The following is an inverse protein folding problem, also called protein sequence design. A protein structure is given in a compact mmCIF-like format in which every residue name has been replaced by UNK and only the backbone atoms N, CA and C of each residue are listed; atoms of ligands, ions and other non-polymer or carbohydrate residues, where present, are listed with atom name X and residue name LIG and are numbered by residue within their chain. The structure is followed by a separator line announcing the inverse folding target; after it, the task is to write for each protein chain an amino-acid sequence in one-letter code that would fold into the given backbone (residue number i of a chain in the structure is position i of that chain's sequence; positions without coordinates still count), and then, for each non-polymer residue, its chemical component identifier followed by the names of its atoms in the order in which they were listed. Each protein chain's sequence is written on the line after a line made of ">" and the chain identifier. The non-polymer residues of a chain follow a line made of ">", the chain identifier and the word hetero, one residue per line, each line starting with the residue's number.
data_IF_079685080833
#
_entry.id   IF_079685080833
#
_cell.length_a   1.000
_cell.length_b   1.000
_cell.length_c   1.000
_cell.angle_alpha   90.00
_cell.angle_beta   90.00
_cell.angle_gamma   90.00
#
_symmetry.space_group_name_H-M   'P 1'
#
loop_
_entity.id
_entity.type
_entity.pdbx_description
1 polymer ?
#
# COMPACT_ATOMS: atom_id res chain seq x y z
N UNK A 1 25.54 8.83 -9.22
CA UNK A 1 25.33 7.30 -8.69
C UNK A 1 24.57 7.70 -7.85
N UNK A 2 23.23 7.24 -7.57
CA UNK A 2 22.26 7.27 -6.28
C UNK A 2 22.65 5.91 -5.50
N UNK A 3 23.15 6.59 -4.41
CA UNK A 3 23.30 5.46 -3.53
C UNK A 3 22.13 4.76 -2.99
N UNK A 4 22.27 2.77 -3.24
CA UNK A 4 21.03 2.03 -3.03
C UNK A 4 20.55 2.55 -2.02
N UNK A 5 19.53 2.49 -1.76
CA UNK A 5 19.08 2.10 -0.05
C UNK A 5 19.57 0.52 0.54
N UNK A 6 19.70 0.80 1.41
CA UNK A 6 19.30 -0.96 2.18
C UNK A 6 18.55 -0.72 3.00
N UNK A 7 17.94 -1.39 3.07
CA UNK A 7 17.48 -2.13 4.18
C UNK A 7 17.76 -2.01 5.84
N UNK A 8 17.30 -1.34 6.38
CA UNK A 8 17.89 -1.73 7.94
C UNK A 8 16.73 -0.90 9.00
N UNK A 9 16.77 -2.11 9.88
CA UNK A 9 14.90 -2.15 10.77
C UNK A 9 15.39 -0.43 11.77
N UNK A 10 14.15 0.04 11.29
CA UNK A 10 14.04 1.60 12.03
C UNK A 10 14.99 2.69 11.37
N UNK A 11 15.10 2.49 9.72
CA UNK A 11 15.21 3.70 9.18
C UNK A 11 13.97 4.10 8.79
N UNK A 12 14.05 5.31 8.88
CA UNK A 12 12.90 6.92 8.38
C UNK A 12 13.71 6.85 7.28
N UNK A 13 12.65 7.05 6.52
CA UNK A 13 13.00 7.27 5.02
C UNK A 13 11.42 7.71 4.63
N UNK A 14 11.81 9.06 3.37
CA UNK A 14 10.78 9.34 2.55
C UNK A 14 11.02 8.21 0.99
N UNK A 15 9.68 8.27 0.65
CA UNK A 15 9.49 7.71 -0.57
C UNK A 15 8.40 8.78 -1.14
N UNK A 16 9.19 9.12 -2.68
CA UNK A 16 8.51 10.07 -3.73
C UNK A 16 7.57 9.03 -4.26
N UNK A 17 6.18 9.72 -4.16
CA UNK A 17 4.61 8.83 -3.81
C UNK A 17 4.74 8.52 -5.95
N UNK A 18 5.26 9.45 -6.67
CA UNK A 18 5.21 9.33 -8.53
C UNK A 18 6.37 10.03 -8.75
N UNK A 19 6.76 9.25 -10.22
CA UNK A 19 8.37 10.21 -10.31
C UNK A 19 7.78 11.57 -11.56
N UNK A 20 8.38 12.74 -11.53
CA UNK A 20 8.04 14.15 -12.08
C UNK A 20 8.11 13.79 -13.72
N UNK A 21 8.04 12.43 -14.41
CA UNK A 21 8.34 12.21 -15.73
C UNK A 21 6.25 12.02 -15.95
N UNK A 22 5.76 11.87 -14.88
CA UNK A 22 4.60 11.73 -14.94
C UNK A 22 3.52 13.08 -15.23
N UNK A 23 3.98 14.33 -16.13
CA UNK A 23 3.07 15.42 -16.52
C UNK A 23 2.61 16.16 -15.35
N UNK A 24 3.20 15.97 -13.80
CA UNK A 24 2.99 16.82 -12.71
C UNK A 24 4.06 18.37 -12.70
N UNK A 25 3.49 19.23 -11.72
CA UNK A 25 3.81 19.95 -11.67
C UNK A 25 4.67 19.87 -9.96
N UNK A 26 4.50 19.51 -9.34
CA UNK A 26 4.96 18.66 -8.24
C UNK A 26 5.07 17.21 -7.89
N UNK A 27 6.43 16.82 -7.00
CA UNK A 27 6.93 16.13 -6.47
C UNK A 27 5.84 15.79 -4.99
N UNK A 28 5.60 14.74 -4.51
CA UNK A 28 4.73 14.20 -3.33
C UNK A 28 5.45 13.46 -2.81
N UNK A 29 6.01 13.40 -2.07
CA UNK A 29 6.44 12.51 -0.60
C UNK A 29 5.82 12.24 0.49
N UNK A 30 5.98 10.60 1.06
CA UNK A 30 5.20 10.35 1.96
C UNK A 30 6.59 9.76 2.93
N UNK A 31 6.62 9.97 4.40
CA UNK A 31 7.36 9.92 5.70
C UNK A 31 7.04 7.90 5.94
N UNK A 32 7.89 6.75 5.82
CA UNK A 32 7.45 5.72 6.29
C UNK A 32 8.87 4.91 7.15
N UNK A 33 9.34 4.18 8.04
CA UNK A 33 10.00 3.59 8.58
C UNK A 33 10.17 2.14 8.37
N UNK A 34 11.32 1.88 8.01
CA UNK A 34 11.26 0.73 8.04
C UNK A 34 11.40 -0.08 9.13
N UNK A 35 10.36 -1.50 9.01
CA UNK A 35 10.31 -2.40 10.13
C UNK A 35 11.30 -3.29 10.15
N UNK A 36 10.89 -4.50 10.72
CA UNK A 36 11.55 -5.71 11.00
C UNK A 36 10.66 -6.42 9.79
N UNK A 37 11.66 -7.13 9.15
CA UNK A 37 10.62 -8.74 7.73
C UNK A 37 10.54 -7.88 6.73
N UNK A 38 11.09 -6.84 5.88
CA UNK A 38 10.32 -5.74 4.82
C UNK A 38 9.07 -5.38 5.03
N UNK A 39 8.94 -5.17 6.38
CA UNK A 39 7.73 -4.30 6.47
C UNK A 39 7.72 -2.52 6.25
N UNK A 40 6.99 -1.84 5.60
CA UNK A 40 7.04 -0.31 5.87
C UNK A 40 5.62 -0.08 6.44
N UNK A 41 6.16 0.95 7.70
CA UNK A 41 5.09 1.52 8.57
C UNK A 41 4.80 3.12 7.73
N UNK A 42 4.25 3.24 7.07
CA UNK A 42 3.82 4.22 6.28
C UNK A 42 3.09 5.20 7.43
N UNK A 43 3.50 6.57 7.65
CA UNK A 43 2.72 7.47 8.65
C UNK A 43 1.85 8.63 7.51
N UNK A 44 0.71 9.44 7.80
CA UNK A 44 0.22 9.50 7.07
C UNK A 44 0.74 11.29 7.30
N UNK A 45 2.01 11.47 6.81
CA UNK A 45 2.34 12.35 6.49
C UNK A 45 3.21 12.83 4.91
N UNK A 46 2.82 13.73 4.65
CA UNK A 46 2.97 13.68 3.06
C UNK A 46 3.90 15.55 3.34
N UNK A 47 4.81 15.68 1.91
CA UNK A 47 4.64 17.18 1.75
C UNK A 47 5.47 17.06 0.54
N UNK A 48 5.69 18.35 -0.24
CA UNK A 48 6.09 18.15 -1.80
C UNK A 48 7.40 18.73 -2.02
N UNK A 49 8.30 19.36 -0.18
CA UNK A 49 9.41 19.44 -0.72
C UNK A 49 10.67 18.50 -0.03
N UNK A 50 10.12 17.64 0.41
CA UNK A 50 10.72 16.33 1.10
C UNK A 50 11.43 17.00 2.60
N UNK A 51 11.25 18.16 2.96
CA UNK A 51 11.72 18.23 3.92
C UNK A 51 10.76 18.19 5.40
N UNK A 52 11.70 17.52 6.29
CA UNK A 52 11.34 16.64 7.44
C UNK A 52 11.56 16.78 9.12
N UNK A 53 11.95 18.45 9.36
CA UNK A 53 12.44 18.91 10.67
C UNK A 53 10.58 19.39 11.06
N UNK A 54 10.93 18.83 12.79
CA UNK A 54 10.66 18.69 13.74
C UNK A 54 9.37 17.44 14.29
N UNK A 55 9.44 16.69 13.32
CA UNK A 55 8.58 15.40 12.84
C UNK A 55 8.95 14.87 14.40
N UNK A 56 7.65 13.91 15.37
CA UNK A 56 7.72 13.26 16.23
C UNK A 56 6.51 12.39 15.67
N UNK A 57 6.80 11.26 15.14
CA UNK A 57 6.58 9.49 14.97
C UNK A 57 6.00 9.19 15.86
N UNK A 58 5.99 9.64 17.17
CA UNK A 58 4.89 8.73 18.39
C UNK A 58 3.92 9.45 18.26
N UNK A 59 3.37 11.12 17.84
CA UNK A 59 2.38 11.81 17.86
C UNK A 59 2.04 11.22 16.37
N UNK A 60 2.76 10.82 15.79
CA UNK A 60 2.21 11.05 13.94
C UNK A 60 0.96 9.98 13.80
N UNK A 61 -0.18 10.21 12.65
CA UNK A 61 -0.75 9.40 12.83
C UNK A 61 -0.03 8.09 12.21
N UNK A 62 -0.27 6.70 11.88
CA UNK A 62 0.30 5.42 11.25
C UNK A 62 -1.02 5.66 10.00
N UNK A 63 -0.71 5.96 8.66
CA UNK A 63 -1.57 5.26 7.23
C UNK A 63 -1.67 3.86 7.64
N UNK A 64 -1.06 2.98 7.61
CA UNK A 64 -0.86 1.80 7.33
C UNK A 64 1.00 1.02 7.68
N UNK A 65 0.25 -0.18 8.14
CA UNK A 65 1.59 -1.23 7.44
C UNK A 65 1.54 -2.30 6.87
N UNK A 66 2.53 -2.76 5.85
CA UNK A 66 2.71 -3.19 4.61
C UNK A 66 4.11 -4.57 4.57
N UNK A 67 3.94 -5.47 3.85
CA UNK A 67 5.03 -6.13 3.41
C UNK A 67 5.26 -5.12 2.05
N UNK A 68 6.98 -5.35 1.69
CA UNK A 68 7.60 -4.63 0.27
C UNK A 68 8.21 -5.42 -0.30
N UNK A 69 8.25 -5.28 -1.62
CA UNK A 69 9.67 -6.40 -2.68
C UNK A 69 11.37 -5.62 -2.41
N UNK A 70 11.58 -6.50 -2.72
CA UNK A 70 13.19 -5.74 -2.71
C UNK A 70 13.36 -4.91 -4.22
N UNK A 71 12.34 -5.29 -5.14
CA UNK A 71 12.28 -4.26 -6.29
C UNK A 71 12.03 -3.38 -5.95
N UNK A 72 10.40 -2.93 -5.21
CA UNK A 72 9.88 -1.89 -4.42
C UNK A 72 11.12 -1.03 -4.15
N UNK A 73 12.46 -1.13 -3.38
CA UNK A 73 13.04 -0.34 -2.77
C UNK A 73 14.36 -0.09 -4.02
N UNK A 74 14.25 -0.89 -4.91
CA UNK A 74 15.03 -0.52 -5.92
C UNK A 74 15.09 0.17 -6.99
N UNK A 75 13.39 0.01 -7.18
CA UNK A 75 13.03 1.11 -7.96
C UNK A 75 12.46 2.51 -7.66
N UNK A 76 11.75 2.27 -6.93
CA UNK A 76 10.94 3.70 -6.28
C UNK A 76 12.62 4.84 -6.22
N UNK A 77 11.89 5.95 -5.33
CA UNK A 77 13.01 6.94 -5.22
C UNK A 77 12.57 7.24 -4.15
N UNK A 78 13.30 6.50 -3.13
CA UNK A 78 13.68 6.72 -1.34
C UNK A 78 15.01 7.48 -0.86
N UNK A 79 14.60 8.41 -0.50
CA UNK A 79 15.30 9.05 0.56
C UNK A 79 15.95 9.17 2.21
N UNK A 80 17.16 8.80 3.03
CA UNK A 80 16.81 8.87 4.14
C UNK A 80 16.86 10.17 4.52
N UNK A 81 15.97 9.96 5.96
CA UNK A 81 16.19 10.87 7.16
C UNK A 81 16.48 11.08 8.37
N UNK A 82 16.52 12.27 8.63
CA UNK A 82 16.75 12.36 10.00
C UNK A 82 16.20 12.81 10.94
N UNK A 83 14.93 11.59 11.28
CA UNK A 83 14.24 11.55 11.87
C UNK A 83 14.13 10.46 12.97
N UNK A 84 14.02 10.93 13.66
CA UNK A 84 13.79 9.69 15.37
C UNK A 84 12.87 8.65 14.71
N UNK A 85 13.25 7.52 14.64
CA UNK A 85 12.38 6.31 14.50
C UNK A 85 11.04 6.17 15.53
N UNK A 86 9.92 5.78 15.25
CA UNK A 86 8.91 5.46 16.23
C UNK A 86 9.47 3.90 16.77
N UNK A 87 9.53 3.77 18.20
CA UNK A 87 10.45 3.08 18.95
C UNK A 87 9.71 2.32 19.57
N UNK A 88 9.72 0.91 19.75
CA UNK A 88 8.29 -0.28 20.03
C UNK A 88 7.11 -0.62 19.44
N UNK A 89 7.09 0.03 18.16
CA UNK A 89 5.67 -0.46 16.90
C UNK A 89 5.91 -1.74 17.14
N UNK A 90 4.66 -2.29 17.52
CA UNK A 90 3.96 -3.88 17.21
C UNK A 90 3.37 -3.59 16.09
N UNK A 91 4.06 -4.41 15.28
CA UNK A 91 3.06 -4.86 13.57
C UNK A 91 1.77 -5.53 14.18
N UNK A 92 1.04 -5.32 13.11
CA UNK A 92 -0.49 -6.17 13.95
C UNK A 92 -0.40 -7.42 13.31
N UNK A 93 -1.32 -7.96 14.61
CA UNK A 93 -1.08 -9.32 14.51
C UNK A 93 -1.90 -9.71 13.02
N UNK A 94 -3.13 -9.38 13.38
CA UNK A 94 -4.41 -9.60 12.51
C UNK A 94 -4.13 -8.71 11.00
N UNK A 95 -4.12 -9.74 9.96
CA UNK A 95 -4.17 -9.60 8.15
C UNK A 95 -5.33 -10.22 7.59
N UNK A 96 -5.23 -9.64 6.17
CA UNK A 96 -6.38 -10.38 5.65
C UNK A 96 -5.48 -11.34 4.39
N UNK A 97 -5.65 -12.33 4.16
CA UNK A 97 -5.34 -13.31 3.15
C UNK A 97 -6.30 -13.42 2.03
N UNK A 98 -5.69 -13.08 1.27
CA UNK A 98 -6.73 -13.23 0.00
C UNK A 98 -6.87 -14.66 -0.25
N UNK A 99 -8.48 -15.10 -1.20
CA UNK A 99 -8.85 -16.07 -1.44
C UNK A 99 -8.46 -16.22 -2.55
N UNK A 100 -7.90 -17.89 -3.32
CA UNK A 100 -8.10 -18.63 -4.06
C UNK A 100 -6.58 -18.52 -4.84
N UNK A 101 -6.58 -18.47 -5.92
CA UNK A 101 -5.50 -18.25 -6.99
C UNK A 101 -6.08 -18.22 -8.84
N UNK A 102 -7.48 -18.66 -8.89
CA UNK A 102 -7.89 -18.33 -10.07
C UNK A 102 -7.38 -17.09 -10.55
N UNK A 103 -7.93 -16.55 -12.10
CA UNK A 103 -7.70 -15.44 -13.03
C UNK A 103 -9.21 -15.14 -12.97
N UNK A 104 -9.67 -14.14 -12.65
CA UNK A 104 -11.09 -13.83 -13.12
C UNK A 104 -11.53 -12.44 -14.20
N UNK A 105 -11.93 -12.08 -14.70
CA UNK A 105 -12.44 -11.25 -15.26
C UNK A 105 -13.16 -9.96 -14.44
N UNK A 106 -12.53 -8.72 -14.47
CA UNK A 106 -13.46 -7.86 -13.64
C UNK A 106 -13.68 -6.57 -14.77
N UNK A 107 -15.21 -6.24 -14.89
CA UNK A 107 -15.30 -5.10 -15.72
C UNK A 107 -15.39 -3.93 -14.85
N UNK A 108 -14.80 -3.01 -15.28
CA UNK A 108 -14.69 -1.36 -14.52
C UNK A 108 -15.01 -0.33 -14.81
N UNK A 109 -15.94 0.39 -14.73
CA UNK A 109 -16.28 1.45 -15.30
C UNK A 109 -17.25 1.24 -16.15
N UNK A 110 -18.04 0.09 -16.04
CA UNK A 110 -19.03 -0.23 -17.21
C UNK A 110 -20.52 1.09 -17.48
N UNK A 111 -20.57 0.91 -18.47
CA UNK A 111 -20.93 2.34 -19.25
C UNK A 111 -20.20 3.44 -19.25
N UNK A 112 -19.27 3.33 -19.39
CA UNK A 112 -18.25 4.92 -18.99
C UNK A 112 -17.65 4.86 -20.41
N UNK A 113 -16.69 6.00 -20.66
CA UNK A 113 -15.77 6.25 -21.99
C UNK A 113 -14.49 5.37 -20.95
N UNK A 114 -14.74 5.16 -19.99
CA UNK A 114 -13.04 4.15 -19.45
C UNK A 114 -13.54 2.96 -19.16
N UNK A 115 -14.63 2.69 -19.44
CA UNK A 115 -15.20 0.93 -19.54
C UNK A 115 -13.88 -0.08 -20.08
N UNK A 116 -13.32 -0.72 -19.09
CA UNK A 116 -12.40 -1.85 -19.36
C UNK A 116 -12.88 -2.67 -18.71
N UNK A 117 -12.41 -4.10 -19.21
CA UNK A 117 -12.07 -5.93 -18.35
C UNK A 117 -10.51 -5.85 -18.40
N UNK A 118 -10.03 -5.97 -17.18
CA UNK A 118 -9.19 -6.83 -16.36
C UNK A 118 -8.72 -7.85 -15.93
N UNK A 119 -7.56 -9.14 -16.09
CA UNK A 119 -6.81 -10.20 -15.32
C UNK A 119 -6.79 -9.55 -14.28
N UNK A 120 -7.51 -10.57 -13.22
CA UNK A 120 -7.32 -10.32 -11.77
C UNK A 120 -7.29 -11.44 -11.05
N UNK A 121 -6.34 -11.82 -10.42
CA UNK A 121 -5.52 -13.50 -9.64
C UNK A 121 -6.49 -12.95 -8.14
N UNK A 122 -7.20 -14.52 -8.10
CA UNK A 122 -7.82 -14.33 -6.45
C UNK A 122 -9.53 -14.94 -7.46
N UNK A 123 -9.92 -15.64 -5.85
CA UNK A 123 -11.41 -16.02 -6.46
C UNK A 123 -12.56 -14.94 -5.76
N UNK A 124 -11.97 -13.89 -5.20
CA UNK A 124 -12.67 -12.57 -4.43
C UNK A 124 -12.85 -12.85 -2.89
N UNK A 125 -13.11 -12.23 -2.55
CA UNK A 125 -12.87 -12.53 -0.87
C UNK A 125 -11.57 -12.73 0.02
N UNK A 126 -11.82 -12.26 0.96
CA UNK A 126 -10.48 -12.64 2.14
C UNK A 126 -10.94 -13.51 3.52
N UNK A 127 -9.82 -14.16 3.96
CA UNK A 127 -9.80 -14.64 5.50
C UNK A 127 -9.12 -13.34 6.24
N UNK A 128 -10.06 -13.16 7.06
CA UNK A 128 -9.13 -12.75 8.28
C UNK A 128 -8.31 -13.95 8.94
N UNK A 129 -6.47 -14.00 8.82
CA UNK A 129 -5.82 -14.55 9.84
C UNK A 129 -5.32 -13.90 10.60
N UNK A 130 -4.60 -14.78 12.00
CA UNK A 130 -3.98 -14.06 13.26
C UNK A 130 -2.24 -14.87 12.34
N UNK A 131 -1.09 -14.00 12.42
CA UNK A 131 0.28 -14.36 12.34
C UNK A 131 0.23 -13.75 10.59
N UNK A 132 1.04 -14.56 10.52
CA UNK A 132 1.97 -14.70 8.45
C UNK A 132 1.21 -15.55 7.47
N UNK A 133 1.34 -15.02 6.48
CA UNK A 133 1.06 -16.58 5.82
C UNK A 133 1.44 -18.20 5.75
N UNK A 134 3.17 -18.10 6.30
CA UNK A 134 3.45 -19.30 6.32
C UNK A 134 3.04 -20.42 8.05
N UNK A 135 2.44 -19.47 8.91
CA UNK A 135 1.92 -19.75 9.99
C UNK A 135 0.74 -19.00 10.58
N UNK A 136 0.19 -19.53 10.25
CA UNK A 136 -1.07 -18.68 10.61
C UNK A 136 -2.51 -19.18 10.97
N UNK A 137 -3.09 -18.58 12.08
CA UNK A 137 -5.00 -19.12 12.48
C UNK A 137 -5.52 -18.47 12.05
N UNK A 138 -6.65 -18.99 11.39
CA UNK A 138 -7.47 -18.51 10.58
C UNK A 138 -9.15 -17.84 11.35
N UNK A 139 -9.34 -16.79 11.81
CA UNK A 139 -10.11 -16.24 12.73
C UNK A 139 -11.56 -15.70 12.00
N UNK A 140 -11.30 -15.54 10.79
CA UNK A 140 -12.83 -15.26 10.06
C UNK A 140 -12.34 -16.17 8.87
N UNK A 141 -12.63 -17.10 8.35
CA UNK A 141 -12.08 -18.38 6.88
C UNK A 141 -12.69 -17.84 5.69
N UNK A 142 -13.88 -16.72 5.46
CA UNK A 142 -14.49 -16.20 4.96
C UNK A 142 -14.98 -14.54 5.36
N UNK A 143 -14.36 -13.92 5.18
CA UNK A 143 -14.68 -12.26 5.81
C UNK A 143 -16.02 -12.11 4.64
N UNK A 144 -17.37 -11.66 5.05
CA UNK A 144 -18.45 -11.23 3.68
C UNK A 144 -18.21 -10.01 3.43
N UNK A 145 -18.51 -10.09 2.28
CA UNK A 145 -18.47 -8.93 1.44
C UNK A 145 -19.04 -7.14 1.93
N UNK A 146 -19.85 -7.89 2.92
CA UNK A 146 -20.90 -6.70 3.40
C UNK A 146 -19.99 -6.29 5.04
N UNK A 147 -18.75 -6.77 5.10
CA UNK A 147 -17.98 -6.52 6.58
C UNK A 147 -17.38 -5.50 6.20
N UNK A 148 -17.20 -4.28 5.84
CA UNK A 148 -16.95 -3.07 5.62
C UNK A 148 -15.74 -2.70 6.80
N UNK A 149 -16.16 -3.05 7.65
CA UNK A 149 -15.60 -2.54 9.29
C UNK A 149 -14.09 -3.36 8.99
N UNK A 150 -14.56 -4.75 9.05
CA UNK A 150 -12.79 -5.85 9.14
C UNK A 150 -12.33 -5.47 7.70
N UNK A 151 -12.86 -5.21 6.57
CA UNK A 151 -12.20 -5.09 5.40
C UNK A 151 -11.18 -3.97 5.27
N UNK A 152 -11.60 -3.00 5.93
CA UNK A 152 -11.33 -1.77 6.26
C UNK A 152 -10.20 -1.29 7.37
N UNK A 153 -10.01 -2.51 8.47
CA UNK A 153 -9.08 -1.67 9.84
C UNK A 153 -8.09 -3.03 9.46
N UNK A 154 -7.52 -3.37 8.38
CA UNK A 154 -6.91 -4.69 8.21
C UNK A 154 -6.49 -4.73 6.81
N UNK A 155 -4.72 -4.83 6.86
CA UNK A 155 -3.79 -5.09 5.47
C UNK A 155 -4.37 -6.20 5.19
N UNK A 156 -3.79 -6.45 3.39
CA UNK A 156 -3.40 -7.07 2.87
C UNK A 156 -2.21 -8.03 3.45
N UNK A 157 -2.35 -9.35 3.39
CA UNK A 157 -0.85 -10.03 3.45
C UNK A 157 -0.39 -9.55 1.97
N UNK A 158 -0.74 -9.37 1.17
CA UNK A 158 -0.18 -9.26 -0.36
C UNK A 158 1.29 -8.59 -0.09
N UNK A 159 2.62 -9.21 -0.84
CA UNK A 159 3.60 -8.12 -0.76
C UNK A 159 3.52 -6.89 -1.95
N UNK A 160 3.84 -5.95 -1.32
CA UNK A 160 3.41 -4.48 -2.92
C UNK A 160 4.67 -4.12 -3.38
N UNK A 161 4.32 -4.20 -4.96
CA UNK A 161 5.45 -3.83 -5.83
C UNK A 161 4.95 -2.43 -6.59
N UNK A 162 6.55 -2.00 -6.92
CA UNK A 162 6.73 -0.80 -8.04
C UNK A 162 6.14 -1.23 -9.30
N UNK A 163 5.31 -0.66 -9.71
CA UNK A 163 4.73 0.92 -9.73
C UNK A 163 3.59 1.22 -8.42
N UNK A 164 2.68 -0.22 -8.66
CA UNK A 164 1.69 -0.18 -7.91
C UNK A 164 1.88 0.62 -6.45
N UNK A 165 2.20 0.18 -5.79
CA UNK A 165 2.49 0.45 -4.28
C UNK A 165 2.86 2.04 -4.26
N UNK A 166 3.88 3.00 -5.43
CA UNK A 166 3.74 4.49 -5.41
C UNK A 166 2.44 5.01 -5.52
N UNK A 167 1.63 4.24 -6.54
CA UNK A 167 0.37 5.11 -6.87
C UNK A 167 -0.34 4.86 -6.06
N UNK A 168 -0.70 3.57 -4.90
CA UNK A 168 -1.26 3.44 -3.64
C UNK A 168 -1.14 4.89 -2.76
N UNK A 169 0.26 4.81 -2.83
CA UNK A 169 0.65 6.35 -1.74
C UNK A 169 0.41 7.31 -1.98
N UNK A 170 0.09 7.58 -3.40
CA UNK A 170 -0.04 8.98 -3.99
C UNK A 170 -1.53 9.09 -4.33
N UNK A 171 -2.33 7.90 -4.27
CA UNK A 171 -3.73 7.65 -3.84
C UNK A 171 -4.39 8.40 -2.45
N UNK A 172 -3.35 7.41 -1.30
CA UNK A 172 -3.48 8.27 0.09
C UNK A 172 -3.77 9.52 -0.07
N UNK A 173 -2.39 10.20 -0.42
CA UNK A 173 -2.31 11.46 -0.46
C UNK A 173 -3.12 12.30 -0.86
N UNK A 174 -4.04 11.77 -2.33
CA UNK A 174 -4.91 12.70 -2.92
C UNK A 174 -6.31 12.52 -1.76
N UNK A 175 -6.40 11.08 -1.46
CA UNK A 175 -7.94 10.76 -0.48
C UNK A 175 -7.58 11.45 1.08
N UNK A 176 -6.74 11.89 1.53
CA UNK A 176 -6.52 12.17 2.33
C UNK A 176 -6.55 11.25 3.86
N UNK A 177 -6.70 9.54 3.24
CA UNK A 177 -6.72 8.43 4.21
C UNK A 177 -6.29 7.04 3.39
N UNK A 178 -6.19 6.43 4.15
CA UNK A 178 -5.50 5.14 3.80
C UNK A 178 -6.92 4.26 2.29
N UNK A 179 -6.17 4.07 1.49
CA UNK A 179 -6.94 3.63 0.40
C UNK A 179 -6.07 2.51 0.00
N UNK A 180 -6.47 1.35 -0.52
CA UNK A 180 -5.87 -0.16 -1.46
C UNK A 180 -6.56 -0.70 -2.33
N UNK A 181 -6.38 0.11 -3.74
CA UNK A 181 -6.73 -0.45 -4.92
C UNK A 181 -7.36 -1.80 -5.09
N UNK A 182 -5.73 -2.70 -4.20
CA UNK A 182 -5.98 -3.86 -4.46
C UNK A 182 -7.02 -4.70 -3.47
N UNK A 183 -7.23 -3.66 -2.55
CA UNK A 183 -8.07 -4.73 -1.31
C UNK A 183 -9.61 -4.52 -1.88
N UNK A 184 -9.41 -3.07 -2.30
CA UNK A 184 -11.16 -2.67 -3.23
C UNK A 184 -11.69 -3.96 -4.41
N UNK A 185 -10.39 -4.51 -5.10
CA UNK A 185 -10.25 -5.63 -5.99
C UNK A 185 -10.92 -6.48 -5.76
N UNK A 186 -10.07 -7.64 -4.71
CA UNK A 186 -10.13 -8.91 -4.01
C UNK A 186 -11.40 -8.63 -3.31
N UNK A 187 -11.77 -7.56 -2.67
CA UNK A 187 -13.17 -7.42 -2.11
C UNK A 187 -14.35 -6.89 -2.90
N UNK A 188 -14.54 -7.40 -3.78
CA UNK A 188 -15.66 -6.77 -5.52
C UNK A 188 -16.12 -5.36 -5.09
N UNK A 189 -15.35 -4.24 -4.75
CA UNK A 189 -15.61 -2.81 -4.04
C UNK A 189 -15.80 -2.28 -5.50
N UNK A 190 -16.57 -1.27 -5.67
CA UNK A 190 -16.59 -0.03 -6.84
C UNK A 190 -15.17 0.40 -6.50
N UNK A 191 -14.69 0.32 -7.99
CA UNK A 191 -13.21 1.04 -8.37
C UNK A 191 -13.80 2.32 -8.35
N UNK A 192 -13.34 3.36 -7.82
CA UNK A 192 -13.68 4.76 -8.60
C UNK A 192 -12.36 5.38 -9.89
N UNK A 193 -12.86 5.97 -10.12
CA UNK A 193 -12.27 6.37 -11.63
C UNK A 193 -10.71 7.11 -11.34
N UNK A 194 -10.73 7.67 -10.26
CA UNK A 194 -9.21 8.45 -9.58
C UNK A 194 -8.59 7.21 -9.62
N UNK A 195 -8.79 5.71 -9.56
CA UNK A 195 -7.77 4.92 -9.31
C UNK A 195 -7.11 4.41 -10.98
N UNK A 196 -7.96 5.08 -11.80
CA UNK A 196 -7.49 4.45 -13.46
C UNK A 196 -5.71 4.38 -13.58
N UNK A 197 -5.12 4.84 -12.73
CA UNK A 197 -3.62 4.97 -12.71
C UNK A 197 -2.80 3.83 -12.51
N UNK A 198 -3.68 3.25 -11.15
CA UNK A 198 -3.37 2.24 -10.52
C UNK A 198 -3.65 1.00 -11.41
N UNK A 199 -4.84 0.60 -12.07
CA UNK A 199 -5.61 0.15 -13.21
C UNK A 199 -4.56 -0.07 -14.61
N UNK A 200 -4.07 1.05 -14.87
CA UNK A 200 -2.95 1.02 -16.05
C UNK A 200 -1.96 -0.04 -15.43
N UNK A 201 -1.43 0.85 -14.37
CA UNK A 201 -0.36 0.05 -13.65
C UNK A 201 -0.09 -1.57 -13.55
N UNK A 202 -1.11 -1.72 -13.10
CA UNK A 202 -0.98 -3.53 -12.88
C UNK A 202 -1.76 -4.51 -14.06
N UNK A 203 -1.98 -4.13 -15.12
CA UNK A 203 -2.70 -4.52 -16.62
C UNK A 203 -1.67 -4.55 -17.21
N UNK A 204 -0.78 -3.53 -16.97
CA UNK A 204 0.33 -3.56 -18.42
C UNK A 204 1.11 -4.42 -18.75
#
# INVERSE_FOLDING_TARGET
>A
MMKRVIWRANQVISIETRRRDENRKENVYVLAQMINRAQLLVFNLFNTDNNWENIDLNKAPILFCTYVTKQFISCSNIYKQKVEPLKEYKPPVYQIHMLGIRARKITLWEGTADEREIMFLGDGGGALIEGDIGNCIYIMPEIPFTDNETIDKYELTNVRIYAEFNERLYLCYKFGKNVDPMKDLVFNRPIPIEYKEYIDIISS
#
